data_IF_893315966154
#
_entry.id   IF_893315966154
#
_cell.length_a   1.000
_cell.length_b   1.000
_cell.length_c   1.000
_cell.angle_alpha   90.00
_cell.angle_beta   90.00
_cell.angle_gamma   90.00
#
_symmetry.space_group_name_H-M   'P 1'
#
loop_
_entity.id
_entity.type
_entity.pdbx_description
1 polymer ?
#
# COMPACT_ATOMS: atom_id res chain seq x y z
N UNK A 1 -6.00 19.82 -12.34
CA UNK A 1 -4.34 19.17 -12.04
C UNK A 1 -4.62 18.07 -12.17
N UNK A 2 -4.29 17.11 -12.30
CA UNK A 2 -3.78 15.85 -12.41
C UNK A 2 -4.13 15.38 -10.94
N UNK A 3 -3.71 16.15 -10.12
CA UNK A 3 -3.55 16.07 -8.16
C UNK A 3 -4.64 16.73 -8.11
N UNK A 4 -5.79 17.05 -8.53
CA UNK A 4 -7.14 17.95 -7.81
C UNK A 4 -7.43 17.09 -7.08
N UNK A 5 -8.05 17.61 -5.68
CA UNK A 5 -8.20 16.97 -4.14
C UNK A 5 -9.83 16.83 -4.55
N UNK A 6 -10.57 17.32 -5.42
CA UNK A 6 -11.79 17.75 -5.33
C UNK A 6 -12.32 18.85 -3.99
N UNK A 7 -13.68 18.97 -4.40
CA UNK A 7 -14.46 20.17 -3.36
C UNK A 7 -13.89 20.23 -1.67
N UNK A 8 -13.92 18.78 -1.47
CA UNK A 8 -13.95 18.65 0.14
C UNK A 8 -13.67 16.74 0.13
N UNK A 9 -12.95 16.57 1.57
CA UNK A 9 -12.77 15.17 1.64
C UNK A 9 -13.98 14.51 1.42
N UNK A 10 -13.37 12.77 1.04
CA UNK A 10 -15.17 12.22 -0.11
C UNK A 10 -15.41 13.02 -0.65
N UNK A 11 -15.44 13.75 -1.28
CA UNK A 11 -16.43 14.39 -2.02
C UNK A 11 -16.52 13.25 -3.77
N UNK A 12 -15.82 12.39 -3.96
CA UNK A 12 -16.01 11.60 -4.96
C UNK A 12 -16.56 10.33 -4.28
N UNK A 13 -17.88 9.87 -4.84
CA UNK A 13 -18.86 8.96 -4.30
C UNK A 13 -18.02 7.12 -4.26
N UNK A 14 -17.13 7.45 -5.14
CA UNK A 14 -16.36 5.70 -5.18
C UNK A 14 -15.37 5.59 -3.92
N UNK A 15 -15.01 6.64 -3.53
CA UNK A 15 -13.90 7.25 -2.01
C UNK A 15 -14.80 6.94 -0.94
N UNK A 16 -16.24 7.35 -0.74
CA UNK A 16 -17.18 7.98 -0.02
C UNK A 16 -17.25 6.27 -0.03
N UNK A 17 -17.67 5.39 -0.89
CA UNK A 17 -18.33 4.24 -0.61
C UNK A 17 -17.71 3.33 0.05
N UNK A 18 -16.08 3.11 0.09
CA UNK A 18 -14.86 2.67 0.78
C UNK A 18 -15.39 3.12 1.89
N UNK A 19 -15.02 4.73 2.36
CA UNK A 19 -15.10 5.07 3.65
C UNK A 19 -16.47 4.67 4.38
N UNK A 20 -17.50 4.31 4.18
CA UNK A 20 -18.51 4.06 4.91
C UNK A 20 -18.89 2.84 4.82
N UNK A 21 -18.10 1.81 3.88
CA UNK A 21 -17.83 0.08 4.18
C UNK A 21 -16.70 -0.01 5.49
N UNK A 22 -15.42 0.86 5.46
CA UNK A 22 -14.63 0.72 6.58
C UNK A 22 -15.16 0.90 7.94
N UNK A 23 -16.11 1.93 7.81
CA UNK A 23 -16.11 2.52 9.00
C UNK A 23 -17.89 1.71 9.47
N UNK A 24 -18.69 1.19 8.93
CA UNK A 24 -19.75 0.50 9.01
C UNK A 24 -19.22 -0.94 9.47
N UNK A 25 -18.27 -1.70 9.03
CA UNK A 25 -17.53 -2.92 8.90
C UNK A 25 -16.96 -3.07 10.58
N UNK A 26 -15.91 -1.78 11.00
CA UNK A 26 -15.68 -1.73 12.40
C UNK A 26 -14.29 -2.88 12.88
N UNK A 27 -13.81 -3.58 12.11
CA UNK A 27 -13.51 -4.65 12.12
C UNK A 27 -12.28 -5.41 11.28
N UNK A 28 -11.99 -4.44 10.55
CA UNK A 28 -10.89 -4.57 9.05
C UNK A 28 -9.39 -4.58 9.93
N UNK A 29 -8.53 -5.22 9.94
CA UNK A 29 -7.30 -5.48 10.85
C UNK A 29 -6.13 -5.34 9.57
N UNK A 30 -6.17 -5.42 8.10
CA UNK A 30 -5.24 -4.81 7.27
C UNK A 30 -6.33 -4.01 6.39
N UNK A 31 -5.52 -3.39 5.45
CA UNK A 31 -5.69 -2.64 4.42
C UNK A 31 -4.69 -2.68 3.43
N UNK A 32 -4.70 -2.84 1.78
CA UNK A 32 -3.94 -2.99 1.09
C UNK A 32 -4.43 -2.04 -0.21
N UNK A 33 -4.02 -0.99 -0.25
CA UNK A 33 -4.22 -0.22 -1.94
C UNK A 33 -3.23 -0.59 -2.67
N UNK A 34 -3.76 -0.63 -4.26
CA UNK A 34 -2.63 -1.18 -5.22
C UNK A 34 -3.01 -0.37 -6.11
N UNK A 35 -1.40 0.42 -6.31
CA UNK A 35 -1.00 0.87 -7.80
C UNK A 35 -0.49 0.32 -8.34
N UNK A 36 0.28 1.12 -9.63
CA UNK A 36 1.40 1.29 -10.40
C UNK A 36 1.79 2.41 -10.98
N UNK A 37 3.54 2.66 -11.22
CA UNK A 37 4.38 1.74 -11.49
C UNK A 37 5.63 2.41 -10.42
N UNK A 38 6.28 1.63 -9.94
CA UNK A 38 7.40 2.03 -9.28
C UNK A 38 8.51 0.58 -8.60
N UNK A 39 7.41 -0.10 -8.19
CA UNK A 39 7.92 -1.94 -7.48
C UNK A 39 8.40 -0.88 -5.95
N UNK A 40 7.70 -0.43 -5.40
CA UNK A 40 7.43 -0.16 -4.19
C UNK A 40 6.24 -0.85 -3.09
N UNK A 41 6.46 -0.65 -2.16
CA UNK A 41 5.53 -1.33 -0.98
C UNK A 41 5.79 0.02 0.44
N UNK A 42 4.71 0.71 0.08
CA UNK A 42 4.67 1.72 1.03
C UNK A 42 4.10 1.78 2.53
N UNK A 43 3.99 2.04 3.45
CA UNK A 43 2.97 2.55 4.13
C UNK A 43 2.98 4.20 5.54
N UNK A 44 2.06 3.99 6.06
CA UNK A 44 2.03 5.50 6.93
C UNK A 44 3.19 6.09 7.40
N UNK A 45 3.62 7.54 6.94
CA UNK A 45 2.45 8.68 6.57
C UNK A 45 2.88 8.66 5.43
N UNK A 46 2.15 9.46 4.24
CA UNK A 46 2.58 10.61 3.38
C UNK A 46 2.41 11.94 3.34
N UNK A 47 1.68 11.92 4.39
CA UNK A 47 1.11 13.31 4.52
C UNK A 47 2.17 14.26 5.71
N UNK A 48 2.91 13.55 6.24
CA UNK A 48 3.51 14.29 7.33
C UNK A 48 4.89 13.63 7.53
N UNK A 49 5.70 14.03 7.90
CA UNK A 49 7.04 13.72 8.23
C UNK A 49 7.21 13.29 10.01
N UNK A 50 6.01 12.91 10.75
CA UNK A 50 5.91 12.50 11.94
C UNK A 50 6.13 10.72 11.63
N UNK A 51 6.43 9.92 12.17
CA UNK A 51 6.32 8.85 11.96
C UNK A 51 5.22 8.09 12.37
N UNK A 52 5.01 7.29 11.56
CA UNK A 52 3.39 6.52 12.47
C UNK A 52 3.75 5.56 13.95
N UNK A 53 3.19 5.49 14.57
CA UNK A 53 3.62 4.95 16.16
C UNK A 53 3.99 3.17 15.70
N UNK A 54 3.90 2.78 15.00
CA UNK A 54 3.60 1.49 14.36
C UNK A 54 5.13 1.34 13.66
N UNK A 55 5.91 2.36 13.41
CA UNK A 55 6.83 2.41 12.30
C UNK A 55 7.10 1.55 12.16
N UNK A 56 7.87 0.96 13.54
CA UNK A 56 9.35 -0.13 13.40
C UNK A 56 8.63 -1.18 13.03
N UNK A 57 6.96 -1.83 12.65
CA UNK A 57 6.70 -3.20 12.88
C UNK A 57 6.21 -2.91 11.52
N UNK A 58 5.76 -1.97 10.82
CA UNK A 58 5.53 -1.76 9.82
C UNK A 58 6.34 -2.04 8.66
N UNK A 59 7.41 -1.44 8.90
CA UNK A 59 8.83 -1.37 8.49
C UNK A 59 9.51 -3.13 7.99
N UNK A 60 9.03 -3.36 9.17
CA UNK A 60 9.93 -5.22 9.26
C UNK A 60 8.53 -5.89 8.55
N UNK A 61 7.32 -6.01 8.20
CA UNK A 61 6.30 -6.74 7.55
C UNK A 61 6.73 -6.49 6.51
N UNK A 62 6.72 -5.02 6.00
CA UNK A 62 7.36 -4.78 4.51
C UNK A 62 8.39 -5.25 4.37
N UNK A 63 9.66 -5.46 4.43
CA UNK A 63 10.65 -5.93 4.43
C UNK A 63 10.44 -7.38 4.12
N UNK A 64 9.60 -8.61 5.40
CA UNK A 64 9.26 -9.51 5.02
C UNK A 64 8.74 -9.68 3.37
N UNK A 65 7.27 -8.81 3.51
CA UNK A 65 6.68 -8.92 2.13
C UNK A 65 7.55 -8.73 1.08
N UNK A 66 8.63 -7.59 0.83
CA UNK A 66 9.23 -8.25 -0.20
C UNK A 66 10.37 -8.96 -0.22
N UNK A 67 10.61 -9.35 0.81
CA UNK A 67 11.88 -10.54 0.74
C UNK A 67 10.69 -11.92 0.06
N UNK A 68 9.85 -12.01 0.35
CA UNK A 68 8.90 -12.70 -0.13
C UNK A 68 8.58 -13.22 -1.99
N UNK A 69 7.89 -11.38 -2.22
CA UNK A 69 7.90 -10.97 -3.29
C UNK A 69 9.20 -11.27 -4.11
N UNK A 70 10.37 -10.74 -3.81
CA UNK A 70 11.74 -10.96 -4.74
C UNK A 70 12.09 -12.60 -4.78
N UNK A 71 11.95 -13.71 -3.76
CA UNK A 71 11.96 -15.05 -4.26
C UNK A 71 11.55 -15.64 -5.24
N UNK A 72 10.17 -15.65 -6.19
CA UNK A 72 9.95 -16.08 -7.18
C UNK A 72 10.77 -15.15 -8.97
N UNK A 73 10.98 -14.08 -8.57
CA UNK A 73 11.19 -13.40 -10.23
C UNK A 73 12.39 -13.08 -9.66
N UNK A 74 13.18 -12.57 -8.80
CA UNK A 74 14.21 -11.43 -8.43
C UNK A 74 13.81 -10.42 -8.47
N UNK A 75 12.58 -10.00 -8.32
CA UNK A 75 12.13 -8.33 -8.99
C UNK A 75 12.34 -7.75 -7.35
N UNK A 76 13.12 -6.23 -7.35
CA UNK A 76 13.43 -5.77 -6.58
C UNK A 76 12.38 -4.48 -6.31
N UNK A 77 11.79 -4.10 -5.27
CA UNK A 77 10.93 -3.61 -4.16
C UNK A 77 11.72 -2.39 -3.41
N UNK A 78 11.79 -1.63 -3.42
CA UNK A 78 11.86 -0.31 -2.66
C UNK A 78 10.44 -0.53 -1.36
N UNK A 79 11.03 0.00 -0.19
CA UNK A 79 9.65 -0.13 1.34
C UNK A 79 10.38 1.23 1.92
N UNK A 80 8.92 1.65 2.63
CA UNK A 80 9.23 2.83 3.49
C UNK A 80 7.98 3.46 3.85
N UNK A 81 8.20 4.45 4.59
CA UNK A 81 6.66 5.71 4.79
C UNK A 81 6.95 5.73 3.37
N UNK A 82 5.70 6.54 3.20
CA UNK A 82 5.20 7.08 1.61
C UNK A 82 6.47 8.40 1.39
N UNK A 83 6.29 9.59 2.27
CA UNK A 83 6.51 10.37 2.49
C UNK A 83 8.24 10.33 2.36
N UNK A 84 9.21 9.13 2.60
CA UNK A 84 10.54 9.41 2.66
C UNK A 84 10.60 8.56 1.56
N UNK A 85 10.07 7.62 0.74
CA UNK A 85 10.02 6.60 -0.07
C UNK A 85 10.04 7.04 -1.53
N UNK A 86 9.02 8.05 -1.62
CA UNK A 86 8.46 8.45 -2.83
C UNK A 86 8.35 10.29 -2.73
N UNK A 87 7.65 11.04 -2.11
CA UNK A 87 7.55 12.32 -2.03
C UNK A 87 6.15 12.59 -0.42
N UNK A 88 6.21 13.74 -0.14
CA UNK A 88 5.17 14.45 0.24
C UNK A 88 3.58 14.03 -0.21
N UNK A 89 2.35 13.28 -0.02
CA UNK A 89 1.55 13.74 -0.46
C UNK A 89 -0.17 13.73 0.86
N UNK A 90 -0.54 14.59 0.45
CA UNK A 90 -1.95 14.16 1.55
C UNK A 90 -2.90 13.89 0.65
N UNK A 91 -4.08 13.47 2.11
CA UNK A 91 -5.13 12.80 1.06
C UNK A 91 -5.26 11.01 0.89
N UNK A 92 -4.08 10.92 0.87
CA UNK A 92 -3.78 9.13 0.83
C UNK A 92 -4.32 8.00 1.58
N UNK A 93 -5.34 7.14 0.82
CA UNK A 93 -6.08 6.23 1.40
C UNK A 93 -5.34 5.43 2.06
N UNK A 94 -4.28 4.80 2.72
CA UNK A 94 -3.35 4.24 3.54
C UNK A 94 -2.98 4.89 4.97
N UNK A 95 -3.15 6.51 4.46
CA UNK A 95 -2.48 7.23 6.13
C UNK A 95 -4.56 7.34 6.58
N UNK A 96 -5.21 7.52 5.44
CA UNK A 96 -7.13 7.65 6.15
C UNK A 96 -6.71 6.13 7.59
N UNK A 97 -6.82 5.46 6.53
CA UNK A 97 -7.09 4.07 7.11
C UNK A 97 -6.63 3.54 8.12
N UNK A 98 -5.22 3.87 8.09
CA UNK A 98 -3.84 4.10 9.42
C UNK A 98 -5.07 4.73 10.93
N UNK A 99 -5.30 6.05 10.34
CA UNK A 99 -5.98 7.09 11.27
C UNK A 99 -7.21 6.59 11.64
N UNK A 100 -7.95 5.35 11.05
CA UNK A 100 -8.96 4.83 11.54
C UNK A 100 -8.57 3.58 12.30
N UNK A 101 -7.51 3.29 12.91
CA UNK A 101 -7.16 2.65 13.85
C UNK A 101 -6.09 1.21 12.57
N UNK A 102 -6.95 0.87 11.63
CA UNK A 102 -6.45 -0.41 10.38
C UNK A 102 -4.76 -0.42 10.91
N UNK A 103 -3.89 -0.89 11.68
CA UNK A 103 -2.60 -0.73 11.61
C UNK A 103 -1.74 -1.38 10.63
N UNK A 104 -2.68 -2.65 9.68
CA UNK A 104 -1.39 -2.64 8.70
C UNK A 104 -1.74 -2.31 7.20
N UNK A 105 -1.85 -0.87 7.43
CA UNK A 105 -1.94 -0.02 6.04
C UNK A 105 -0.76 -0.11 5.10
N UNK A 106 -1.37 -0.54 3.74
CA UNK A 106 -0.02 -0.68 2.66
C UNK A 106 -0.73 -0.07 1.55
N UNK A 107 0.56 0.51 0.74
CA UNK A 107 0.38 0.58 -0.49
C UNK A 107 1.18 -0.07 -1.72
N UNK A 108 0.63 -1.16 -2.51
CA UNK A 108 2.04 -1.64 -3.69
C UNK A 108 2.12 -0.82 -4.52
N UNK A 109 3.33 -0.16 -5.14
CA UNK A 109 3.18 0.67 -6.60
C UNK A 109 4.37 -0.81 -7.38
N UNK A 110 2.99 -1.94 -8.51
CA UNK A 110 3.81 -2.91 -8.96
C UNK A 110 4.39 -2.71 -10.26
N UNK A 111 5.10 -3.46 -11.05
CA UNK A 111 5.78 -3.38 -12.12
C UNK A 111 5.27 -2.37 -12.83
N UNK A 112 6.07 -1.70 -13.99
CA UNK A 112 8.28 -1.50 -13.76
C UNK A 112 8.55 -0.39 -13.32
N UNK A 113 9.75 -0.16 -13.83
CA UNK A 113 10.26 0.87 -13.02
C UNK A 113 10.72 2.26 -14.11
N UNK A 114 9.26 1.83 -15.50
CA UNK A 114 9.36 3.12 -16.10
C UNK A 114 9.62 2.69 -17.60
N UNK A 115 10.59 1.69 -17.93
CA UNK A 115 10.27 1.06 -18.94
C UNK A 115 9.25 1.35 -19.95
N UNK A 116 8.10 0.57 -19.24
CA UNK A 116 6.52 0.50 -19.94
C UNK A 116 5.59 1.07 -19.09
N UNK A 117 6.25 1.45 -17.71
CA UNK A 117 4.98 2.37 -16.98
C UNK A 117 3.76 1.63 -16.56
N UNK A 118 2.67 2.43 -17.09
CA UNK A 118 1.11 2.00 -16.73
C UNK A 118 0.65 1.43 -18.42
N UNK A 119 1.31 0.83 -19.34
CA UNK A 119 1.68 0.35 -20.48
C UNK A 119 2.11 -1.24 -20.80
N UNK A 120 2.38 -1.75 -18.86
CA UNK A 120 2.78 -3.10 -19.54
C UNK A 120 2.46 -4.51 -19.82
N UNK A 121 3.01 -4.79 -20.74
CA UNK A 121 2.60 -6.12 -21.80
C UNK A 121 2.10 -7.05 -21.03
N UNK A 122 0.77 -7.62 -21.17
CA UNK A 122 -0.04 -8.54 -20.96
C UNK A 122 1.01 -9.32 -20.58
N UNK A 123 1.71 -10.24 -21.11
CA UNK A 123 2.39 -10.84 -20.74
C UNK A 123 3.04 -11.04 -19.19
N UNK A 124 3.14 -9.64 -18.49
CA UNK A 124 3.58 -9.70 -17.23
C UNK A 124 2.58 -10.08 -16.53
N UNK A 125 1.47 -9.69 -16.78
CA UNK A 125 0.63 -9.92 -16.22
C UNK A 125 0.28 -11.00 -14.64
N UNK A 126 0.57 -11.86 -15.32
CA UNK A 126 0.82 -13.58 -14.27
C UNK A 126 1.86 -13.34 -13.65
N UNK A 127 3.05 -13.03 -14.09
CA UNK A 127 3.87 -13.23 -13.35
C UNK A 127 4.40 -11.47 -12.38
N UNK A 128 3.37 -10.61 -12.41
CA UNK A 128 3.17 -9.79 -11.71
C UNK A 128 2.63 -9.93 -10.52
N UNK A 129 1.15 -10.72 -10.72
CA UNK A 129 0.34 -11.32 -9.83
C UNK A 129 0.62 -12.21 -8.79
N UNK A 130 1.89 -12.95 -9.58
CA UNK A 130 2.05 -14.48 -8.44
C UNK A 130 3.36 -14.10 -7.65
N UNK A 131 4.18 -13.16 -8.04
CA UNK A 131 5.24 -12.58 -6.98
C UNK A 131 4.60 -11.40 -6.05
N UNK A 132 3.23 -10.28 -6.41
CA UNK A 132 2.93 -9.90 -5.45
C UNK A 132 1.83 -10.76 -4.39
N UNK A 133 1.40 -11.97 -4.76
CA UNK A 133 0.68 -12.57 -3.96
C UNK A 133 1.36 -13.03 -2.69
N UNK A 134 3.05 -13.51 -3.02
CA UNK A 134 3.46 -13.56 -2.09
C UNK A 134 3.95 -13.18 -1.21
N UNK A 135 3.69 -11.74 -1.51
CA UNK A 135 3.95 -10.28 -0.51
C UNK A 135 2.93 -10.15 -0.03
N UNK A 136 1.63 -10.23 -0.51
CA UNK A 136 -0.03 -10.25 0.29
C UNK A 136 0.14 -11.56 1.24
N UNK A 137 0.07 -12.87 0.84
CA UNK A 137 0.48 -13.37 2.04
C UNK A 137 1.36 -13.27 3.21
N UNK A 138 2.23 -12.78 2.88
CA UNK A 138 3.04 -12.63 4.55
C UNK A 138 2.39 -11.31 5.01
N UNK A 139 2.00 -10.13 4.33
CA UNK A 139 1.05 -9.33 4.91
C UNK A 139 0.30 -9.92 6.14
N UNK A 140 -0.74 -11.01 4.94
CA UNK A 140 -1.78 -11.59 6.25
C UNK A 140 -1.42 -12.67 6.98
N UNK A 141 -0.63 -13.35 6.98
CA UNK A 141 -0.06 -14.34 7.79
C UNK A 141 0.41 -13.49 8.72
N UNK A 142 1.01 -12.28 8.62
CA UNK A 142 1.53 -11.47 10.02
C UNK A 142 0.11 -10.90 10.61
N UNK A 143 -1.12 -10.24 9.76
CA UNK A 143 -2.15 -9.50 10.01
C UNK A 143 -2.86 -10.95 11.34
N UNK A 144 -2.52 -12.36 10.35
CA UNK A 144 -3.53 -13.07 11.44
C UNK A 144 -2.88 -13.46 12.91
N UNK A 145 -1.68 -13.67 12.68
CA UNK A 145 -0.60 -14.08 13.94
C UNK A 145 -0.77 -12.76 15.05
N UNK A 146 -0.82 -11.58 15.01
CA UNK A 146 -0.93 -10.39 15.59
C UNK A 146 -2.46 -9.97 15.32
N UNK A 147 -3.26 -10.15 16.10
CA UNK A 147 -4.82 -9.83 16.53
C UNK A 147 -4.59 -8.56 17.82
N UNK A 148 -5.14 -7.83 17.33
CA UNK A 148 -5.48 -6.29 18.28
C UNK A 148 -6.63 -5.64 18.14
#
# INVERSE_FOLDING_TARGET
TETYRGPSAHSEPEVKAIVDFVKSHGKIKAFVSIHSYSQMLLYPYGYTYTAAKDKAELHEVARKAITSLQSLYNTRYTYGSIITTIYQASGGTIDWTYNQGIKYSYTFELRDTGRYGFILPANQIVPTAEETWLALMAIMEHTKNNPY
#
